data_IF_204731694789
#
_entry.id   IF_204731694789
#
_cell.length_a   1.000
_cell.length_b   1.000
_cell.length_c   1.000
_cell.angle_alpha   90.00
_cell.angle_beta   90.00
_cell.angle_gamma   90.00
#
_symmetry.space_group_name_H-M   'P 1'
#
loop_
_entity.id
_entity.type
_entity.pdbx_description
1 polymer ?
#
# COMPACT_ATOMS: atom_id res chain seq x y z
N UNK A 1 -46.74 -13.28 17.77
CA UNK A 1 -46.18 -12.77 16.42
C UNK A 1 -45.18 -11.28 16.54
N UNK A 2 -45.40 -10.31 17.08
CA UNK A 2 -44.69 -9.10 16.98
C UNK A 2 -43.04 -9.55 18.16
N UNK A 3 -43.52 -9.97 19.04
CA UNK A 3 -41.65 -10.47 19.49
C UNK A 3 -41.06 -11.49 18.53
N UNK A 4 -41.45 -12.68 17.72
CA UNK A 4 -40.39 -13.57 17.10
C UNK A 4 -39.78 -12.39 15.56
N UNK A 5 -41.35 -11.31 15.22
CA UNK A 5 -40.11 -10.33 14.15
C UNK A 5 -39.73 -9.45 14.60
N UNK A 6 -39.61 -8.95 16.03
CA UNK A 6 -38.66 -8.20 16.53
C UNK A 6 -37.26 -8.83 16.47
N UNK A 7 -37.23 -9.95 17.22
CA UNK A 7 -36.33 -10.92 17.44
C UNK A 7 -35.83 -11.22 16.10
N UNK A 8 -36.49 -11.25 14.79
CA UNK A 8 -35.51 -11.84 13.54
C UNK A 8 -35.11 -10.72 13.21
N UNK A 9 -36.00 -9.32 13.35
CA UNK A 9 -35.22 -7.96 13.26
C UNK A 9 -33.83 -8.03 14.11
N UNK A 10 -33.44 -8.25 14.94
CA UNK A 10 -32.77 -7.93 15.96
C UNK A 10 -31.61 -9.26 15.53
N UNK A 11 -31.54 -10.34 15.04
CA UNK A 11 -30.83 -11.21 14.47
C UNK A 11 -29.95 -10.74 13.31
N UNK A 12 -31.35 -10.15 12.49
CA UNK A 12 -30.83 -9.70 10.99
C UNK A 12 -30.10 -8.17 11.32
N UNK A 13 -29.89 -7.84 12.79
CA UNK A 13 -29.21 -6.63 12.62
C UNK A 13 -27.97 -6.51 12.12
N UNK A 14 -27.78 -5.74 11.26
CA UNK A 14 -25.94 -5.92 10.73
C UNK A 14 -24.81 -5.32 11.63
N UNK A 15 -25.21 -4.98 12.71
CA UNK A 15 -24.45 -4.61 13.94
C UNK A 15 -24.03 -6.21 14.60
N UNK A 16 -24.98 -7.24 15.07
CA UNK A 16 -24.95 -8.19 15.16
C UNK A 16 -24.03 -9.03 14.33
N UNK A 17 -24.75 -9.02 12.92
CA UNK A 17 -23.27 -10.31 12.14
C UNK A 17 -22.28 -9.67 12.20
N UNK A 18 -21.52 -8.55 12.14
CA UNK A 18 -20.19 -7.83 12.51
C UNK A 18 -20.07 -8.24 13.74
N UNK A 19 -20.23 -8.23 14.73
CA UNK A 19 -19.78 -8.57 15.88
C UNK A 19 -19.64 -10.10 15.72
N UNK A 20 -20.23 -10.99 15.26
CA UNK A 20 -20.45 -12.27 15.13
C UNK A 20 -19.20 -12.55 14.55
N UNK A 21 -18.81 -11.96 13.45
CA UNK A 21 -18.22 -12.25 12.46
C UNK A 21 -16.64 -11.95 12.71
N UNK A 22 -16.33 -10.43 13.31
CA UNK A 22 -15.01 -10.02 13.56
C UNK A 22 -14.85 -10.95 15.42
N UNK A 23 -15.88 -11.44 16.17
CA UNK A 23 -15.14 -12.66 16.90
C UNK A 23 -14.62 -13.35 16.47
N UNK A 24 -14.92 -14.24 15.21
CA UNK A 24 -14.41 -15.00 14.62
C UNK A 24 -13.20 -15.12 14.32
N UNK A 25 -13.25 -13.93 13.80
CA UNK A 25 -11.73 -13.15 12.84
C UNK A 25 -11.04 -13.21 14.08
N UNK A 26 -11.14 -13.40 15.48
CA UNK A 26 -10.15 -12.51 16.29
C UNK A 26 -9.84 -11.23 16.06
N UNK A 27 -10.43 -10.34 15.72
CA UNK A 27 -9.99 -8.88 15.04
C UNK A 27 -11.44 -8.09 16.20
N UNK A 28 -12.16 -8.37 16.28
CA UNK A 28 -13.22 -7.55 17.57
C UNK A 28 -12.80 -6.79 18.79
N UNK A 29 -11.73 -6.71 19.20
CA UNK A 29 -11.40 -5.42 19.78
C UNK A 29 -10.93 -4.17 18.87
N UNK A 30 -9.59 -4.60 18.16
CA UNK A 30 -9.45 -3.65 17.07
C UNK A 30 -10.71 -2.86 16.24
N UNK A 31 -11.89 -3.72 15.37
CA UNK A 31 -13.03 -3.07 15.05
C UNK A 31 -13.44 -2.82 16.10
N UNK A 32 -14.10 -2.56 17.20
CA UNK A 32 -14.63 -1.67 18.72
C UNK A 32 -13.52 -0.47 18.81
N UNK A 33 -12.25 -0.80 18.95
CA UNK A 33 -11.76 0.53 19.50
C UNK A 33 -11.29 1.31 18.13
N UNK A 34 -11.24 0.90 17.01
CA UNK A 34 -11.15 1.57 16.02
C UNK A 34 -12.58 1.95 15.01
N UNK A 35 -13.03 3.34 15.62
CA UNK A 35 -14.61 3.66 14.61
C UNK A 35 -14.92 3.82 13.62
N UNK A 36 -13.70 4.24 12.92
CA UNK A 36 -13.26 4.01 11.21
C UNK A 36 -13.77 2.57 10.49
N UNK A 37 -12.96 1.55 10.78
CA UNK A 37 -13.38 0.63 10.90
C UNK A 37 -14.56 -0.25 11.04
N UNK A 38 -15.19 0.06 12.37
CA UNK A 38 -16.54 -0.70 12.44
C UNK A 38 -17.47 0.67 11.96
N UNK A 39 -17.11 1.88 11.15
CA UNK A 39 -18.33 1.88 10.24
C UNK A 39 -18.05 1.95 8.91
N UNK A 40 -16.93 1.32 8.34
CA UNK A 40 -16.62 0.74 7.22
C UNK A 40 -17.19 -0.79 7.21
N UNK A 41 -17.15 -1.41 8.32
CA UNK A 41 -18.04 -2.77 8.03
C UNK A 41 -19.63 -2.92 8.80
N UNK A 42 -20.06 -1.70 9.28
CA UNK A 42 -21.08 -2.27 9.45
C UNK A 42 -21.81 -1.47 8.03
N UNK A 43 -21.23 -0.83 6.87
CA UNK A 43 -21.60 -0.43 5.48
C UNK A 43 -21.08 -1.48 4.84
N UNK A 44 -20.75 -2.39 4.95
CA UNK A 44 -20.18 -3.75 4.06
C UNK A 44 -21.57 -4.76 4.36
N UNK A 45 -22.06 -4.41 5.06
CA UNK A 45 -23.16 -5.46 4.88
C UNK A 45 -24.54 -5.16 4.14
N UNK A 46 -24.39 -3.97 4.17
CA UNK A 46 -25.66 -3.47 3.32
C UNK A 46 -25.11 -3.06 1.27
N UNK A 47 -23.80 -3.85 1.32
CA UNK A 47 -23.67 -2.87 0.09
C UNK A 47 -22.83 -4.31 -1.28
N UNK A 48 -22.81 -3.89 -2.26
CA UNK A 48 -22.18 -4.75 -3.07
C UNK A 48 -20.65 -4.66 -3.31
N UNK A 49 -20.08 -5.88 -3.44
CA UNK A 49 -18.50 -5.86 -3.82
C UNK A 49 -18.54 -6.22 -5.25
N UNK A 50 -17.81 -4.92 -5.75
CA UNK A 50 -17.47 -5.34 -6.94
C UNK A 50 -16.09 -5.31 -7.42
N UNK A 51 -15.06 -5.96 -6.58
CA UNK A 51 -13.66 -6.79 -6.48
C UNK A 51 -12.78 -6.44 -5.55
N UNK A 52 -11.81 -6.94 -5.97
CA UNK A 52 -10.78 -7.39 -4.78
C UNK A 52 -9.09 -7.25 -5.38
N UNK A 53 -8.85 -6.22 -4.99
CA UNK A 53 -7.11 -6.01 -5.40
C UNK A 53 -6.36 -7.06 -5.21
N UNK A 54 -5.07 -6.88 -6.28
CA UNK A 54 -3.87 -7.69 -5.49
C UNK A 54 -3.37 -7.75 -3.72
N UNK A 55 -3.72 -6.78 -3.29
CA UNK A 55 -3.30 -6.64 -1.58
C UNK A 55 -4.40 -6.92 -1.28
N UNK A 56 -5.52 -7.85 -1.51
CA UNK A 56 -6.56 -8.15 -0.86
C UNK A 56 -7.58 -6.82 -0.09
N UNK A 57 -7.58 -5.47 -0.68
CA UNK A 57 -8.40 -4.38 -0.30
C UNK A 57 -9.88 -4.82 -1.53
N UNK A 58 -11.14 -4.60 -0.34
CA UNK A 58 -12.43 -4.98 -0.47
C UNK A 58 -12.81 -3.73 -1.16
N UNK A 59 -13.64 -3.35 -2.54
CA UNK A 59 -14.35 -2.26 -2.99
C UNK A 59 -15.89 -2.60 -3.09
N UNK A 60 -16.30 -1.70 -2.36
CA UNK A 60 -17.84 -1.41 -2.62
C UNK A 60 -18.00 -0.56 -2.72
N UNK A 61 -19.75 -0.35 -3.61
CA UNK A 61 -20.40 0.21 -3.91
C UNK A 61 -22.27 -0.08 -3.35
N UNK A 62 -22.59 1.18 -3.12
CA UNK A 62 -24.35 1.28 -2.72
C UNK A 62 -24.39 2.55 -3.11
N UNK A 63 -25.18 2.49 -4.44
CA UNK A 63 -26.28 3.56 -5.41
C UNK A 63 -27.12 3.83 -4.17
N UNK A 64 -28.07 2.84 -3.86
CA UNK A 64 -29.05 3.45 -3.50
C UNK A 64 -28.72 3.43 -1.52
N UNK A 65 -29.99 4.76 -1.36
CA UNK A 65 -30.26 5.73 -0.42
C UNK A 65 -28.53 6.07 0.12
N UNK A 66 -28.17 6.38 -0.58
CA UNK A 66 -26.43 7.14 -0.08
C UNK A 66 -26.33 8.11 -0.64
N UNK A 67 -25.84 9.18 0.06
CA UNK A 67 -25.27 10.21 -0.12
C UNK A 67 -24.17 9.82 -1.26
N UNK A 68 -24.51 11.56 -2.36
CA UNK A 68 -23.16 11.38 -3.61
C UNK A 68 -21.87 11.32 -2.90
N UNK A 69 -21.08 11.03 -3.37
CA UNK A 69 -19.70 10.70 -3.15
C UNK A 69 -19.52 10.06 -1.88
N UNK A 70 -20.14 9.09 -1.21
CA UNK A 70 -20.37 8.08 -0.11
C UNK A 70 -20.37 6.94 -0.78
N UNK A 71 -21.21 6.77 -2.13
CA UNK A 71 -21.79 5.12 -2.37
C UNK A 71 -20.44 4.34 -2.72
N UNK A 72 -19.22 4.80 -3.09
CA UNK A 72 -18.15 3.85 -3.18
C UNK A 72 -17.00 3.75 -1.95
N UNK A 73 -16.54 3.04 -1.27
CA UNK A 73 -15.38 2.90 -0.52
C UNK A 73 -14.68 1.63 -0.42
N UNK A 74 -13.67 1.80 0.02
CA UNK A 74 -12.25 0.63 0.24
C UNK A 74 -12.77 0.08 1.76
N UNK A 75 -12.58 -1.25 1.92
CA UNK A 75 -11.82 -1.93 2.92
C UNK A 75 -10.53 -2.85 2.63
N UNK A 76 -9.34 -2.11 3.61
CA UNK A 76 -8.34 -2.11 3.67
C UNK A 76 -8.22 -4.04 3.85
N UNK A 77 -7.13 -4.57 3.31
CA UNK A 77 -7.19 -5.78 4.34
C UNK A 77 -6.21 -5.85 5.45
N UNK A 78 -5.54 -4.83 5.68
CA UNK A 78 -4.90 -4.67 6.70
C UNK A 78 -5.80 -3.76 7.66
N UNK A 79 -5.94 -4.44 9.14
CA UNK A 79 -6.93 -4.02 9.72
C UNK A 79 -6.04 -2.98 10.58
N UNK A 80 -4.80 -3.23 10.87
CA UNK A 80 -3.81 -2.14 11.87
C UNK A 80 -3.15 -1.41 11.38
N UNK A 81 -2.79 -1.46 9.83
CA UNK A 81 -1.88 0.10 9.26
C UNK A 81 -2.67 0.12 8.03
N UNK A 82 -3.54 0.47 8.29
CA UNK A 82 -4.14 0.78 6.81
C UNK A 82 -3.41 2.02 6.31
N UNK A 83 -3.47 2.11 5.11
CA UNK A 83 -3.14 3.66 4.61
C UNK A 83 -3.89 3.85 3.15
N UNK A 84 -3.95 5.01 2.69
CA UNK A 84 -4.73 5.76 1.77
C UNK A 84 -3.74 5.18 0.27
N UNK A 85 -2.98 5.16 0.47
CA UNK A 85 -1.75 4.83 -0.52
C UNK A 85 -1.28 3.39 -1.07
N UNK A 86 -2.25 2.65 -0.53
CA UNK A 86 -2.14 1.38 -0.22
C UNK A 86 -3.05 0.64 -1.96
N UNK A 87 -4.08 1.85 -1.70
CA UNK A 87 -5.05 1.35 -3.25
C UNK A 87 -3.61 1.11 -4.93
N UNK A 88 -3.90 0.70 -5.39
CA UNK A 88 -3.82 0.47 -7.00
C UNK A 88 -4.26 1.35 -8.06
N UNK A 89 -3.27 2.43 -8.56
CA UNK A 89 -3.94 3.23 -9.94
C UNK A 89 -5.07 3.04 -10.28
N UNK A 90 -5.44 1.57 -10.95
CA UNK A 90 -6.72 0.87 -11.32
C UNK A 90 -7.78 1.39 -10.36
N UNK A 91 -7.74 0.80 -8.90
CA UNK A 91 -8.54 0.75 -8.34
C UNK A 91 -8.88 2.38 -8.07
N UNK A 92 -8.15 3.28 -7.56
CA UNK A 92 -7.47 4.81 -7.61
C UNK A 92 -8.69 5.37 -8.20
N UNK A 93 -8.43 5.73 -9.68
CA UNK A 93 -9.54 5.63 -10.67
C UNK A 93 -10.89 5.99 -10.44
N UNK A 94 -11.48 4.35 -10.24
CA UNK A 94 -12.74 3.69 -9.83
C UNK A 94 -13.39 4.84 -8.41
N UNK A 95 -12.56 5.06 -7.39
CA UNK A 95 -13.07 5.00 -6.11
C UNK A 95 -12.92 6.75 -5.73
N UNK A 96 -12.21 7.45 -6.59
CA UNK A 96 -12.22 8.69 -6.98
C UNK A 96 -13.44 9.66 -7.93
N UNK A 97 -14.35 9.14 -8.14
CA UNK A 97 -14.84 8.90 -9.00
C UNK A 97 -14.56 9.80 -10.24
N UNK A 98 -13.53 9.16 -11.00
CA UNK A 98 -12.68 9.67 -11.99
C UNK A 98 -13.13 9.25 -13.61
N UNK A 99 -13.32 7.57 -13.09
CA UNK A 99 -13.77 7.29 -14.29
C UNK A 99 -15.10 5.77 -13.46
N UNK A 100 -15.95 5.91 -14.15
CA UNK A 100 -17.34 4.49 -14.19
C UNK A 100 -16.42 3.31 -14.32
N UNK A 101 -15.62 3.25 -15.26
CA UNK A 101 -15.29 1.77 -15.97
C UNK A 101 -14.55 1.17 -14.31
N UNK A 102 -14.95 -0.69 -14.10
CA UNK A 102 -14.03 -1.04 -13.16
C UNK A 102 -12.64 -1.17 -13.39
N UNK A 103 -12.01 -1.50 -11.65
CA UNK A 103 -10.49 -1.87 -12.23
C UNK A 103 -10.25 -2.89 -12.76
N UNK A 104 -11.18 -3.74 -12.91
CA UNK A 104 -10.64 -5.56 -14.29
C UNK A 104 -10.54 -4.20 -15.33
N UNK A 105 -11.30 -3.49 -15.75
CA UNK A 105 -11.03 -2.99 -17.17
C UNK A 105 -10.14 -1.95 -17.90
N UNK A 106 -9.79 -1.72 -16.74
CA UNK A 106 -8.36 -0.40 -16.80
C UNK A 106 -6.78 -1.33 -15.90
N UNK A 107 -7.38 -2.67 -15.70
CA UNK A 107 -6.00 -3.53 -15.41
C UNK A 107 -5.66 -4.50 -16.83
N UNK A 108 -6.36 -4.82 -17.98
CA UNK A 108 -6.33 -4.69 -18.90
C UNK A 108 -5.51 -3.86 -19.56
N UNK A 109 -5.86 -2.49 -19.44
CA UNK A 109 -4.93 -1.70 -20.46
C UNK A 109 -3.36 -1.20 -19.75
N UNK A 110 -3.10 -2.17 -18.77
CA UNK A 110 -2.04 -2.23 -17.97
C UNK A 110 -0.90 -2.54 -19.16
N UNK A 111 0.33 -1.39 -18.94
CA UNK A 111 1.30 -1.66 -19.83
C UNK A 111 2.29 -2.77 -19.47
N UNK A 112 3.11 -4.10 -20.40
CA UNK A 112 3.25 -5.09 -19.28
C UNK A 112 4.39 -4.69 -19.63
N UNK A 113 5.37 -4.06 -20.57
CA UNK A 113 6.64 -3.93 -20.76
C UNK A 113 7.67 -3.09 -19.75
N UNK A 114 6.94 -2.40 -18.92
CA UNK A 114 7.56 -1.33 -18.29
C UNK A 114 6.50 -1.02 -17.04
N UNK A 115 5.11 -1.54 -16.46
CA UNK A 115 4.58 -1.66 -15.73
C UNK A 115 5.28 -2.25 -14.32
N UNK A 116 5.37 -1.35 -13.38
CA UNK A 116 5.98 -1.71 -11.66
C UNK A 116 5.29 -1.99 -11.10
N UNK A 117 5.08 -3.08 -10.34
CA UNK A 117 3.62 -3.17 -8.74
C UNK A 117 3.51 -1.77 -8.39
N UNK A 118 2.53 -1.97 -7.89
CA UNK A 118 2.31 -1.14 -7.09
C UNK A 118 2.78 -1.16 -5.66
N UNK A 119 3.44 -0.02 -5.38
CA UNK A 119 4.20 -0.12 -3.80
C UNK A 119 3.10 1.19 -3.26
N UNK A 120 2.35 1.02 -1.71
CA UNK A 120 2.35 1.86 -1.10
C UNK A 120 3.70 3.07 -0.42
N UNK A 121 2.77 4.10 -0.12
CA UNK A 121 3.95 5.22 0.57
C UNK A 121 4.53 5.07 1.96
N UNK A 122 5.81 4.49 1.70
CA UNK A 122 6.55 3.81 2.68
C UNK A 122 7.57 5.35 3.49
N UNK A 123 7.22 6.92 3.11
CA UNK A 123 7.36 7.59 3.89
C UNK A 123 7.31 7.55 5.40
N UNK A 124 8.59 7.85 6.03
CA UNK A 124 9.09 7.64 7.35
C UNK A 124 9.11 6.12 8.03
N UNK A 125 9.10 5.12 6.88
CA UNK A 125 9.39 3.67 7.79
C UNK A 125 10.76 3.16 7.71
N UNK A 126 11.69 4.63 7.72
CA UNK A 126 13.47 4.28 7.48
C UNK A 126 14.12 4.45 6.35
N UNK A 127 15.23 4.90 6.77
CA UNK A 127 16.13 5.64 5.67
C UNK A 127 16.51 4.40 4.14
N UNK A 128 16.25 3.31 4.74
CA UNK A 128 16.40 2.34 3.44
C UNK A 128 15.19 1.95 2.15
N UNK A 129 14.12 2.19 3.04
CA UNK A 129 12.45 2.71 2.15
C UNK A 129 12.57 3.86 1.55
N UNK A 130 12.68 4.62 2.22
CA UNK A 130 12.60 5.92 1.67
C UNK A 130 13.37 6.56 0.35
N UNK A 131 12.63 7.41 -0.72
CA UNK A 131 13.46 7.34 -1.28
C UNK A 131 14.43 8.70 -1.60
N UNK A 132 15.61 8.90 -2.05
CA UNK A 132 16.57 9.66 -1.65
C UNK A 132 17.36 10.06 -2.91
N UNK A 133 17.28 11.59 -3.04
CA UNK A 133 17.59 12.06 -3.82
C UNK A 133 19.29 11.52 -4.54
N UNK A 134 20.20 11.35 -5.88
CA UNK A 134 21.13 10.88 -6.01
C UNK A 134 22.25 11.72 -5.59
N UNK A 135 22.12 13.17 -4.90
CA UNK A 135 23.14 14.21 -4.09
C UNK A 135 23.40 13.65 -2.58
N UNK A 136 21.82 12.99 -2.23
CA UNK A 136 21.66 13.17 -0.75
C UNK A 136 22.54 12.19 0.32
N UNK A 137 23.24 12.95 1.20
CA UNK A 137 24.01 11.81 2.15
C UNK A 137 23.77 10.11 2.39
N UNK A 138 22.31 10.11 2.83
CA UNK A 138 22.19 8.75 2.98
C UNK A 138 22.12 8.11 1.79
N UNK A 139 22.02 8.71 0.49
CA UNK A 139 21.71 7.37 -1.04
C UNK A 139 23.04 6.82 -0.54
N UNK A 140 23.19 5.31 -0.60
CA UNK A 140 24.20 4.19 -0.67
C UNK A 140 24.60 4.69 -2.32
N UNK A 141 24.19 5.44 -3.15
CA UNK A 141 24.92 5.52 -4.54
C UNK A 141 25.26 7.07 -4.76
N UNK A 142 25.70 7.64 -3.74
CA UNK A 142 25.15 8.67 -3.71
C UNK A 142 26.48 9.65 -4.98
N UNK A 143 26.14 10.15 -6.22
CA UNK A 143 26.61 10.84 -7.14
C UNK A 143 27.40 11.97 -7.16
N UNK A 144 28.77 11.87 -7.40
CA UNK A 144 29.43 13.22 -8.25
C UNK A 144 29.06 13.87 -8.97
N UNK A 145 28.90 15.18 -8.88
CA UNK A 145 28.22 16.06 -9.78
C UNK A 145 29.75 17.10 -10.84
N UNK A 146 30.83 16.49 -10.18
CA UNK A 146 31.97 17.48 -11.12
C UNK A 146 31.97 17.09 -12.53
N UNK A 147 32.39 17.90 -13.14
CA UNK A 147 32.05 17.84 -14.42
C UNK A 147 33.47 17.79 -15.66
N UNK A 148 34.05 17.83 -14.50
CA UNK A 148 36.11 17.38 -14.63
C UNK A 148 36.85 16.56 -13.78
N UNK A 149 37.64 15.92 -14.25
CA UNK A 149 38.28 14.87 -13.58
C UNK A 149 39.71 16.04 -12.83
N UNK A 150 39.54 15.74 -11.06
CA UNK A 150 40.85 16.11 -10.62
C UNK A 150 42.02 15.49 -10.94
N UNK A 151 43.18 15.66 -11.59
CA UNK A 151 44.49 15.50 -11.32
C UNK A 151 44.54 14.43 -9.98
N UNK A 152 44.81 13.21 -9.76
CA UNK A 152 45.48 12.68 -9.05
C UNK A 152 46.83 12.28 -9.30
N UNK A 153 47.65 12.96 -8.69
CA UNK A 153 48.99 12.36 -8.29
C UNK A 153 49.47 10.40 -8.24
N UNK A 154 50.38 10.06 -8.43
CA UNK A 154 50.83 8.75 -8.27
C UNK A 154 51.45 8.83 -7.30
N UNK A 155 51.27 7.87 -6.38
CA UNK A 155 51.61 7.85 -4.87
C UNK A 155 53.09 7.50 -4.84
N UNK A 156 54.14 8.28 -4.60
CA UNK A 156 55.91 7.79 -4.63
C UNK A 156 55.83 6.69 -3.85
N UNK A 157 55.30 6.28 -2.85
CA UNK A 157 55.38 4.93 -1.95
C UNK A 157 55.26 3.57 -2.75
N UNK A 158 54.08 3.75 -3.58
CA UNK A 158 53.91 2.71 -4.81
C UNK A 158 54.92 2.21 -5.54
N UNK A 159 55.54 3.13 -6.55
CA UNK A 159 56.83 2.41 -6.78
C UNK A 159 57.78 1.33 -5.73
N UNK A 160 57.96 2.32 -4.53
CA UNK A 160 58.79 1.62 -3.81
C UNK A 160 58.53 0.05 -3.25
N UNK A 161 57.68 -0.73 -3.45
CA UNK A 161 57.21 -1.78 -2.71
C UNK A 161 57.38 -3.05 -3.77
N UNK A 162 57.07 -2.20 -5.47
CA UNK A 162 57.08 -3.08 -6.54
C UNK A 162 59.07 -2.77 -6.71
N UNK A 163 59.64 -2.09 -6.55
CA UNK A 163 61.50 -3.02 -6.63
C UNK A 163 61.79 -3.39 -5.39
N UNK A 164 61.26 -3.72 -4.65
CA UNK A 164 61.98 -4.85 -3.08
C UNK A 164 61.60 -6.23 -3.66
N UNK A 165 60.84 -6.30 -4.84
CA UNK A 165 60.17 -7.78 -4.75
C UNK A 165 60.93 -8.39 -5.63
N UNK A 166 62.03 -8.11 -6.51
CA UNK A 166 63.35 -8.89 -6.99
C UNK A 166 63.90 -9.42 -6.03
N UNK A 167 64.06 -10.93 -5.46
CA UNK A 167 64.99 -11.79 -4.96
C UNK A 167 66.03 -12.13 -5.98
N UNK A 168 67.44 -11.41 -5.52
CA UNK A 168 68.57 -11.99 -6.17
C UNK A 168 68.37 -13.40 -6.56
N UNK A 169 68.72 -13.83 -7.65
CA UNK A 169 68.67 -15.11 -7.65
C UNK A 169 70.17 -15.50 -8.13
N UNK A 170 70.92 -16.07 -7.11
CA UNK A 170 72.03 -16.23 -7.42
C UNK A 170 72.48 -17.23 -8.85
#
# INVERSE_FOLDING_TARGET
MAFKAALEKLTNNAFLATLKEAKRTANLARILVDGNLLHTKLREHDATLIGEDTQGNKYFEKKANTQFGRHRWVVYADSANYNASAIPPEWHAWLHYITDHTAEQLLELKPTRYGVAHRENLTGRGDGMVYHTKGHALNPNKRDWKRYQSWQPENPDSERKSSETTPNSV
#
